data_IF_646582530630
#
_entry.id   IF_646582530630
#
_cell.length_a   1.000
_cell.length_b   1.000
_cell.length_c   1.000
_cell.angle_alpha   90.00
_cell.angle_beta   90.00
_cell.angle_gamma   90.00
#
_symmetry.space_group_name_H-M   'P 1'
#
loop_
_entity.id
_entity.type
_entity.pdbx_description
1 polymer ?
#
# COMPACT_ATOMS: atom_id res chain seq x y z
N UNK A 1 -17.52 -14.54 12.05
CA UNK A 1 -17.07 -13.27 11.47
C UNK A 1 -16.51 -13.33 10.29
N UNK A 2 -16.32 -13.34 9.38
CA UNK A 2 -15.85 -12.67 8.15
C UNK A 2 -14.58 -12.18 8.26
N UNK A 3 -13.12 -12.41 7.80
CA UNK A 3 -12.11 -11.84 8.12
C UNK A 3 -12.02 -10.97 7.31
N UNK A 4 -12.29 -9.80 8.01
CA UNK A 4 -12.34 -8.21 7.57
C UNK A 4 -11.27 -7.45 7.30
N UNK A 5 -10.26 -8.53 8.08
CA UNK A 5 -8.42 -7.75 8.10
C UNK A 5 -8.08 -7.22 6.59
N UNK A 6 -8.45 -8.30 5.79
CA UNK A 6 -8.09 -7.69 4.18
C UNK A 6 -8.13 -6.47 4.14
N UNK A 7 -9.52 -6.39 3.97
CA UNK A 7 -10.69 -5.07 3.74
C UNK A 7 -10.53 -4.05 4.60
N UNK A 8 -9.99 -3.42 5.81
CA UNK A 8 -9.47 -2.82 6.40
C UNK A 8 -8.00 -2.79 5.97
N UNK A 9 -6.78 -3.83 5.82
CA UNK A 9 -5.47 -2.93 5.74
C UNK A 9 -5.37 -2.42 3.73
N UNK A 10 -6.53 -2.92 3.07
CA UNK A 10 -6.55 -1.96 1.54
C UNK A 10 -6.93 -0.62 2.02
N UNK A 11 -8.29 -0.30 2.86
CA UNK A 11 -8.93 0.90 3.34
C UNK A 11 -7.44 2.13 3.82
N UNK A 12 -6.70 1.18 4.74
CA UNK A 12 -5.02 1.90 5.13
C UNK A 12 -4.17 1.94 4.64
N UNK A 13 -3.90 1.13 3.81
CA UNK A 13 -3.35 1.39 2.19
C UNK A 13 -3.69 2.44 1.45
N UNK A 14 -4.95 2.83 1.34
CA UNK A 14 -5.16 4.02 0.24
C UNK A 14 -5.28 5.37 1.30
N UNK A 15 -5.64 5.18 2.46
CA UNK A 15 -5.85 6.23 3.27
C UNK A 15 -4.23 6.96 3.50
N UNK A 16 -3.18 6.26 3.66
CA UNK A 16 -1.94 6.25 3.94
C UNK A 16 -0.91 7.34 2.69
N UNK A 17 -1.47 6.30 1.31
CA UNK A 17 -0.60 6.82 0.50
C UNK A 17 -1.48 8.15 -0.04
N UNK A 18 -2.42 7.75 -0.28
CA UNK A 18 -3.25 9.25 -0.85
C UNK A 18 -3.38 10.49 0.29
N UNK A 19 -3.61 10.19 1.57
CA UNK A 19 -4.45 11.78 2.44
C UNK A 19 -3.14 11.62 3.67
N UNK A 20 -2.21 10.40 3.84
CA UNK A 20 -1.07 11.13 4.85
C UNK A 20 0.23 11.50 3.60
N UNK A 21 0.51 10.76 2.83
CA UNK A 21 1.52 10.88 2.17
C UNK A 21 1.36 11.82 0.97
N UNK A 22 0.40 11.81 0.42
CA UNK A 22 -0.29 12.49 -0.65
C UNK A 22 0.05 12.47 -1.80
N UNK A 23 0.77 11.33 -2.47
CA UNK A 23 1.01 10.71 -3.44
C UNK A 23 0.34 11.48 -4.70
N UNK A 24 1.31 11.71 -5.81
CA UNK A 24 0.05 12.45 -6.78
C UNK A 24 0.85 11.12 -8.13
N UNK A 25 -0.49 11.31 -9.22
CA UNK A 25 0.39 10.65 -10.61
C UNK A 25 1.43 11.05 -10.55
N UNK A 26 2.25 10.11 -11.07
CA UNK A 26 3.90 10.24 -11.94
C UNK A 26 4.72 10.02 -10.91
N UNK A 27 4.29 10.46 -9.31
CA UNK A 27 5.72 10.18 -8.59
C UNK A 27 5.99 8.60 -8.50
N UNK A 28 7.43 8.49 -7.95
CA UNK A 28 7.68 7.01 -7.33
C UNK A 28 7.47 7.04 -5.97
N UNK A 29 7.27 5.91 -5.63
CA UNK A 29 7.09 5.43 -4.35
C UNK A 29 7.97 4.47 -3.35
N UNK A 30 9.09 4.61 -2.94
CA UNK A 30 9.73 3.36 -2.44
C UNK A 30 8.84 2.54 -1.15
N UNK A 31 8.68 1.23 -1.21
CA UNK A 31 7.78 0.82 -0.31
C UNK A 31 9.03 -0.41 0.30
N UNK A 32 9.09 -0.21 1.76
CA UNK A 32 10.32 -1.01 2.30
C UNK A 32 9.30 -1.78 3.42
N UNK A 33 9.73 -2.88 3.01
CA UNK A 33 8.45 -3.80 3.91
C UNK A 33 9.71 -5.42 4.95
N UNK A 34 9.46 -4.98 6.30
CA UNK A 34 9.94 -6.13 7.02
C UNK A 34 10.26 -7.85 6.46
N UNK A 35 11.13 -8.08 6.40
CA UNK A 35 11.07 -9.61 5.70
C UNK A 35 10.08 -10.83 6.25
N UNK A 36 9.72 -10.21 7.37
CA UNK A 36 8.55 -11.20 8.31
C UNK A 36 7.07 -10.43 8.13
N UNK A 37 6.95 -9.66 7.02
CA UNK A 37 5.62 -9.21 6.27
C UNK A 37 5.11 -10.21 5.32
N UNK A 38 4.25 -10.57 6.24
CA UNK A 38 2.73 -11.32 5.31
C UNK A 38 3.19 -10.65 4.29
N UNK A 39 3.79 -11.38 3.09
CA UNK A 39 3.16 -10.47 1.26
C UNK A 39 1.76 -9.98 1.07
N UNK A 40 0.77 -11.32 1.34
CA UNK A 40 -0.37 -10.92 1.39
C UNK A 40 -1.07 -9.60 1.91
N UNK A 41 -0.10 -8.92 2.81
CA UNK A 41 -0.53 -7.63 3.47
C UNK A 41 0.51 -6.52 2.57
N UNK A 42 1.89 -6.95 2.04
CA UNK A 42 2.45 -6.01 1.48
C UNK A 42 2.26 -5.63 -0.28
N UNK A 43 0.72 -6.54 -0.66
CA UNK A 43 0.70 -6.33 -2.47
C UNK A 43 -0.76 -5.32 -2.22
N UNK A 44 -1.30 -4.56 -1.02
CA UNK A 44 -2.08 -3.87 -1.01
C UNK A 44 -1.12 -2.22 -0.85
N UNK A 45 -0.74 -1.79 -0.34
CA UNK A 45 0.35 -0.85 -0.48
C UNK A 45 0.29 -0.51 -1.64
N UNK A 46 1.15 -1.33 -2.41
CA UNK A 46 1.72 -1.12 -3.40
C UNK A 46 0.66 -1.25 -4.56
N UNK A 47 -0.74 -1.63 -4.63
CA UNK A 47 -2.40 -1.43 -5.48
C UNK A 47 -2.22 -0.21 -5.40
N UNK A 48 -2.46 0.37 -3.73
CA UNK A 48 -2.81 1.48 -3.85
C UNK A 48 -1.95 2.26 -4.31
N UNK A 49 -0.67 2.83 -4.59
CA UNK A 49 0.25 3.39 -4.87
C UNK A 49 0.40 3.26 -6.42
N UNK A 50 0.06 2.19 -7.20
CA UNK A 50 0.01 2.15 -8.51
C UNK A 50 -1.23 2.68 -9.33
N UNK A 51 -2.40 2.83 -8.01
CA UNK A 51 -3.45 3.78 -8.51
C UNK A 51 -2.94 5.56 -9.30
N UNK A 52 -1.93 5.46 -8.30
CA UNK A 52 -1.29 7.20 -8.20
C UNK A 52 0.34 7.19 -8.88
N UNK A 53 0.78 6.38 -8.88
CA UNK A 53 1.89 6.54 -9.44
C UNK A 53 2.78 5.16 -9.60
N UNK A 54 4.28 5.03 -9.56
CA UNK A 54 5.18 3.94 -9.82
C UNK A 54 5.62 3.55 -8.53
N UNK A 55 5.89 1.97 -8.11
CA UNK A 55 6.02 1.53 -6.90
C UNK A 55 6.97 0.59 -7.54
N UNK A 56 8.40 0.41 -6.36
CA UNK A 56 9.33 0.26 -6.35
C UNK A 56 9.71 -0.65 -4.94
N UNK A 57 9.92 -1.92 -5.05
CA UNK A 57 10.18 -2.71 -3.90
C UNK A 57 11.56 -3.24 -3.46
N UNK A 58 11.78 -3.20 -2.25
CA UNK A 58 13.25 -3.51 -2.23
C UNK A 58 13.15 -4.13 -0.37
#
# INVERSE_FOLDING_TARGET
MEDNRMIECIERADYLMGNLMGVKAGEEVLIVIDPQTDMRMAGNPSASAEKTGTVSFF
#
